data_IF_328149594245
#
_entry.id   IF_328149594245
#
_cell.length_a   1.000
_cell.length_b   1.000
_cell.length_c   1.000
_cell.angle_alpha   90.00
_cell.angle_beta   90.00
_cell.angle_gamma   90.00
#
_symmetry.space_group_name_H-M   'P 1'
#
loop_
_entity.id
_entity.type
_entity.pdbx_description
1 polymer ?
#
# COMPACT_ATOMS: atom_id res chain seq x y z
N UNK A 1 23.72 3.22 5.67
CA UNK A 1 23.12 3.39 7.29
C UNK A 1 24.63 2.21 8.02
N UNK A 2 24.35 1.39 7.58
CA UNK A 2 25.72 0.50 8.14
C UNK A 2 26.78 0.53 8.35
N UNK A 3 27.49 0.88 6.71
CA UNK A 3 28.88 1.07 6.49
C UNK A 3 29.19 2.37 7.57
N UNK A 4 28.35 3.47 7.66
CA UNK A 4 28.57 4.33 8.01
C UNK A 4 28.30 4.69 9.92
N UNK A 5 27.73 3.81 9.82
CA UNK A 5 26.70 3.43 11.53
C UNK A 5 25.77 4.54 11.71
N UNK A 6 25.01 5.02 11.33
CA UNK A 6 23.89 5.84 11.37
C UNK A 6 22.50 5.09 11.08
N UNK A 7 21.74 5.88 12.52
CA UNK A 7 20.33 4.94 12.33
C UNK A 7 19.57 5.34 10.52
N UNK A 8 18.48 4.42 11.24
CA UNK A 8 17.68 4.30 9.20
C UNK A 8 16.38 4.45 9.53
N UNK A 9 15.62 5.02 8.61
CA UNK A 9 14.26 5.39 8.52
C UNK A 9 13.98 5.28 7.31
N UNK A 10 12.49 4.48 7.05
CA UNK A 10 11.98 4.74 6.08
C UNK A 10 10.77 4.45 5.81
N UNK A 11 10.16 5.00 5.12
CA UNK A 11 8.44 5.60 4.76
C UNK A 11 7.51 4.37 4.40
N UNK A 12 7.72 3.40 3.90
CA UNK A 12 7.18 2.28 3.00
C UNK A 12 8.54 1.05 2.95
N UNK A 13 8.04 -0.48 2.58
CA UNK A 13 8.90 -1.55 2.28
C UNK A 13 9.65 -0.95 1.02
N UNK A 14 10.74 -2.25 0.73
CA UNK A 14 10.93 -1.93 -0.21
C UNK A 14 10.43 -3.57 -0.98
N UNK A 15 10.47 -3.51 -2.18
CA UNK A 15 9.84 -4.29 -3.40
C UNK A 15 10.81 -4.31 -4.02
N UNK A 16 10.90 -5.85 -4.44
CA UNK A 16 11.51 -5.89 -5.96
C UNK A 16 11.11 -5.97 -6.97
N UNK A 17 11.37 -5.48 -8.04
CA UNK A 17 11.23 -5.09 -9.70
C UNK A 17 10.45 -6.17 -10.49
N UNK A 18 10.80 -7.66 -9.62
CA UNK A 18 10.13 -9.09 -10.37
C UNK A 18 9.13 -9.66 -9.48
N UNK A 19 8.73 -8.94 -8.56
CA UNK A 19 7.96 -9.48 -7.07
C UNK A 19 6.64 -8.07 -6.55
N UNK A 20 5.26 -8.22 -7.30
CA UNK A 20 4.38 -7.30 -6.92
C UNK A 20 4.47 -7.94 -5.36
N UNK A 21 5.54 -8.12 -4.62
CA UNK A 21 4.77 -8.29 -3.24
C UNK A 21 5.40 -7.46 -2.03
N UNK A 22 4.09 -6.85 -1.65
CA UNK A 22 4.77 -6.21 -0.56
C UNK A 22 4.78 -5.97 1.15
N UNK A 23 5.60 -6.89 1.16
CA UNK A 23 6.84 -7.21 2.20
C UNK A 23 7.82 -6.83 3.33
N UNK A 24 7.79 -6.50 4.47
CA UNK A 24 8.98 -5.77 4.84
C UNK A 24 10.12 -7.21 5.23
N UNK A 25 9.73 -8.12 4.64
CA UNK A 25 10.87 -9.49 4.64
C UNK A 25 12.76 -8.67 4.40
N UNK A 26 12.32 -8.45 3.34
CA UNK A 26 13.69 -7.69 2.91
C UNK A 26 14.54 -6.87 4.02
N UNK A 27 13.96 -6.02 4.70
CA UNK A 27 14.51 -4.91 5.85
C UNK A 27 14.86 -6.14 6.80
N UNK A 28 13.70 -7.03 7.08
CA UNK A 28 14.13 -7.74 8.12
C UNK A 28 15.14 -8.79 8.16
N UNK A 29 15.61 -8.95 7.05
CA UNK A 29 16.79 -9.62 6.60
C UNK A 29 18.28 -8.99 7.60
N UNK A 30 18.31 -7.63 7.56
CA UNK A 30 19.10 -6.98 8.20
C UNK A 30 19.83 -6.48 9.29
N UNK A 31 18.80 -7.50 10.32
CA UNK A 31 17.95 -7.08 11.89
C UNK A 31 19.13 -7.43 12.59
N UNK A 32 19.95 -8.36 12.20
CA UNK A 32 21.35 -8.83 12.95
C UNK A 32 22.25 -7.75 13.34
N UNK A 33 22.24 -7.25 11.46
CA UNK A 33 23.70 -6.82 11.36
C UNK A 33 23.24 -5.01 11.93
N UNK A 34 22.09 -4.40 12.45
CA UNK A 34 21.98 -3.56 12.81
C UNK A 34 22.20 -3.60 14.25
N UNK A 35 21.29 -4.87 15.08
CA UNK A 35 21.96 -5.31 16.00
C UNK A 35 23.28 -5.37 16.81
N UNK A 36 24.06 -5.69 15.62
CA UNK A 36 25.57 -5.99 15.95
C UNK A 36 26.26 -4.41 15.87
N UNK A 37 25.83 -3.54 14.90
CA UNK A 37 26.09 -1.99 14.75
C UNK A 37 25.75 -1.11 16.14
N UNK A 38 24.84 -1.36 16.71
CA UNK A 38 24.48 -0.82 17.98
C UNK A 38 23.93 0.48 17.23
N UNK A 39 23.03 0.27 16.20
CA UNK A 39 21.85 1.50 15.34
C UNK A 39 20.50 1.03 15.33
N UNK A 40 19.53 2.20 15.04
CA UNK A 40 18.30 1.64 14.86
C UNK A 40 17.85 1.78 13.41
N UNK A 41 17.04 0.85 13.20
CA UNK A 41 16.11 1.24 12.20
C UNK A 41 14.74 1.33 11.90
N UNK A 42 13.98 2.28 11.85
CA UNK A 42 12.67 2.42 11.63
C UNK A 42 12.08 2.37 10.35
N UNK A 43 11.04 1.44 10.65
CA UNK A 43 10.73 0.73 8.95
C UNK A 43 9.60 1.46 8.95
N UNK A 44 8.77 1.63 7.69
CA UNK A 44 7.08 2.14 7.50
C UNK A 44 6.56 3.40 8.31
N UNK A 45 7.80 4.10 8.45
CA UNK A 45 7.32 5.46 9.38
C UNK A 45 7.05 6.89 8.87
N UNK A 46 5.84 6.03 7.60
CA UNK A 46 4.87 7.08 6.90
C UNK A 46 3.13 6.98 7.40
N UNK A 47 2.54 7.56 6.86
CA UNK A 47 1.40 7.63 6.54
C UNK A 47 0.44 5.97 7.06
N UNK A 48 0.63 5.00 5.81
CA UNK A 48 -0.01 3.94 6.10
C UNK A 48 1.72 3.15 4.48
N UNK A 49 1.98 2.71 5.64
CA UNK A 49 2.33 1.95 6.93
C UNK A 49 2.86 3.27 7.42
N UNK A 50 2.70 3.20 8.64
CA UNK A 50 2.99 4.31 10.17
C UNK A 50 2.12 4.99 11.04
N UNK A 51 1.57 5.69 10.66
CA UNK A 51 0.38 6.86 11.01
C UNK A 51 -1.04 5.69 11.62
N UNK A 52 -0.89 5.24 10.92
CA UNK A 52 -2.04 3.84 11.31
C UNK A 52 -1.59 3.33 12.08
N UNK A 53 -0.18 2.57 11.95
CA UNK A 53 0.15 1.82 13.46
C UNK A 53 0.27 2.84 14.89
N UNK A 54 0.10 3.59 14.77
CA UNK A 54 0.39 4.72 16.09
C UNK A 54 -0.71 4.87 16.53
N UNK A 55 -1.71 5.31 15.72
CA UNK A 55 -3.43 4.97 15.82
C UNK A 55 -3.83 4.42 16.56
N UNK A 56 -3.39 3.02 16.16
CA UNK A 56 -3.89 1.32 16.97
C UNK A 56 -3.07 1.73 18.27
N UNK A 57 -1.69 1.74 18.63
CA UNK A 57 -0.88 1.92 19.98
C UNK A 57 -1.78 2.92 20.58
N UNK A 58 -2.08 3.98 20.19
CA UNK A 58 -2.89 5.16 20.63
C UNK A 58 -4.17 4.71 21.63
N UNK A 59 -4.67 3.95 20.66
CA UNK A 59 -6.18 3.46 21.23
C UNK A 59 -5.93 1.99 21.48
N UNK A 60 -5.22 1.56 21.71
CA UNK A 60 -4.69 0.64 22.76
C UNK A 60 -4.60 1.01 24.28
N UNK A 61 -3.62 2.75 24.26
CA UNK A 61 -3.47 2.61 25.32
C UNK A 61 -4.27 3.51 26.10
N UNK A 62 -5.02 4.16 25.55
CA UNK A 62 -6.33 5.38 26.12
C UNK A 62 -7.46 5.01 26.06
N UNK A 63 -8.50 4.02 25.18
CA UNK A 63 -9.73 4.02 25.08
C UNK A 63 -10.16 2.43 25.15
N UNK A 64 -9.19 1.03 24.87
CA UNK A 64 -9.25 0.05 24.62
C UNK A 64 -8.66 -0.94 25.70
N UNK A 65 -9.02 -1.75 26.44
CA UNK A 65 -8.25 -2.90 27.66
C UNK A 65 -7.70 -3.84 26.75
N UNK A 66 -8.98 -4.14 25.21
CA UNK A 66 -8.05 -5.45 24.65
C UNK A 66 -8.78 -4.38 23.02
N UNK A 67 -7.54 -5.03 22.27
CA UNK A 67 -7.96 -4.45 20.58
C UNK A 67 -8.35 -6.24 19.80
N UNK A 68 -9.80 -6.10 19.65
CA UNK A 68 -9.89 -7.93 19.16
C UNK A 68 -9.84 -7.29 17.35
N UNK A 69 -10.48 -6.71 16.58
CA UNK A 69 -10.77 -6.30 15.35
C UNK A 69 -9.86 -5.15 14.35
N UNK A 70 -9.08 -4.98 13.50
CA UNK A 70 -8.82 -3.50 13.11
C UNK A 70 -9.19 -3.60 11.95
N UNK A 71 -10.00 -2.37 11.60
CA UNK A 71 -10.04 -2.38 9.60
C UNK A 71 -9.52 -0.73 9.50
N UNK A 72 -8.72 -0.90 8.70
CA UNK A 72 -7.87 0.63 8.42
C UNK A 72 -8.52 1.14 7.18
N UNK A 73 -9.39 2.06 7.11
CA UNK A 73 -10.16 2.66 6.16
C UNK A 73 -8.87 4.10 5.19
N UNK A 74 -8.63 4.04 4.11
CA UNK A 74 -7.97 5.02 3.48
C UNK A 74 -9.06 5.20 2.92
N UNK A 75 -9.18 6.65 2.88
CA UNK A 75 -10.38 7.20 2.11
C UNK A 75 -9.85 8.71 1.41
N UNK A 76 -9.40 8.53 0.06
CA UNK A 76 -9.01 10.10 -1.04
C UNK A 76 -10.27 10.39 -1.52
N UNK A 77 -10.70 11.67 -0.80
CA UNK A 77 -11.74 12.52 -1.62
C UNK A 77 -11.57 13.45 -2.57
N UNK A 78 -10.05 13.99 -2.46
CA UNK A 78 -9.07 14.45 -3.75
C UNK A 78 -10.10 14.18 -5.17
N UNK A 79 -10.13 15.70 -5.77
CA UNK A 79 -9.89 15.55 -7.32
C UNK A 79 -9.23 16.36 -8.35
N UNK A 80 -8.04 15.92 -8.97
CA UNK A 80 -6.46 16.22 -9.76
C UNK A 80 -7.03 16.71 -11.01
N UNK A 81 -7.98 16.24 -11.61
CA UNK A 81 -8.85 16.47 -12.85
C UNK A 81 -8.18 15.38 -13.75
N UNK A 82 -7.77 14.40 -13.68
CA UNK A 82 -7.00 13.70 -14.62
C UNK A 82 -7.96 12.26 -14.70
N UNK A 83 -8.83 11.80 -15.55
CA UNK A 83 -9.42 10.44 -15.51
C UNK A 83 -8.74 9.55 -14.99
N UNK A 84 -7.52 9.10 -14.99
CA UNK A 84 -6.37 8.29 -14.55
C UNK A 84 -4.82 9.12 -14.14
N UNK A 85 -4.73 8.67 -12.80
CA UNK A 85 -3.40 9.23 -12.32
C UNK A 85 -3.36 8.77 -10.83
N UNK A 86 -2.29 8.46 -10.54
CA UNK A 86 -1.98 7.86 -8.88
C UNK A 86 -1.12 9.31 -8.10
N UNK A 87 -1.39 8.84 -6.90
CA UNK A 87 -1.17 10.08 -5.92
C UNK A 87 0.56 9.95 -5.67
N UNK A 88 0.78 8.31 -5.73
CA UNK A 88 2.47 8.24 -5.68
C UNK A 88 2.71 7.41 -6.90
N UNK A 89 3.93 6.62 -6.22
CA UNK A 89 4.96 5.97 -7.80
C UNK A 89 3.82 5.22 -8.31
N UNK A 90 3.62 5.34 -9.99
CA UNK A 90 2.47 4.53 -10.49
C UNK A 90 2.52 3.11 -10.88
N UNK A 91 3.87 2.53 -10.87
CA UNK A 91 4.05 1.18 -10.53
C UNK A 91 3.84 0.78 -9.55
N UNK A 92 4.27 1.22 -8.29
CA UNK A 92 3.62 0.45 -7.16
C UNK A 92 2.49 0.71 -6.75
N UNK A 93 1.23 1.83 -7.04
CA UNK A 93 0.15 1.80 -6.67
C UNK A 93 -0.41 0.93 -7.76
N UNK A 94 -0.48 0.74 -8.87
CA UNK A 94 -0.99 0.01 -9.75
C UNK A 94 -0.75 -1.62 -9.78
N UNK A 95 0.31 -2.19 -9.33
CA UNK A 95 0.58 -3.28 -8.82
C UNK A 95 0.05 -3.78 -7.07
N UNK A 96 -0.11 -2.95 -6.44
CA UNK A 96 -0.73 -2.99 -5.17
C UNK A 96 -2.05 -3.07 -5.65
N UNK A 97 -2.79 -2.58 -5.92
CA UNK A 97 -4.37 -3.16 -7.04
C UNK A 97 -4.42 -3.95 -7.06
N UNK A 98 -3.84 -4.47 -8.30
CA UNK A 98 -3.91 -5.40 -9.15
C UNK A 98 -3.31 -6.91 -8.22
N UNK A 99 -2.58 -6.99 -7.50
CA UNK A 99 -1.85 -7.99 -6.90
C UNK A 99 -3.50 -8.59 -6.13
N UNK A 100 -3.03 -9.75 -5.48
CA UNK A 100 -4.27 -10.58 -4.14
C UNK A 100 -4.12 -10.24 -2.96
N UNK A 101 -5.19 -9.55 -2.44
CA UNK A 101 -5.90 -9.07 -1.56
C UNK A 101 -5.27 -9.93 -0.44
N UNK A 102 -4.98 -9.61 0.87
CA UNK A 102 -5.03 -10.50 1.94
C UNK A 102 -4.90 -10.03 3.38
N UNK A 103 -5.85 -10.73 4.35
CA UNK A 103 -5.74 -10.06 5.52
C UNK A 103 -6.07 -10.46 7.07
N UNK A 104 -5.77 -10.73 7.93
CA UNK A 104 -5.55 -11.70 9.05
C UNK A 104 -7.14 -12.18 9.71
N UNK A 105 -7.20 -13.16 9.95
CA UNK A 105 -8.54 -13.82 10.31
C UNK A 105 -7.96 -14.62 11.59
N UNK A 106 -8.11 -14.48 12.66
CA UNK A 106 -7.54 -16.04 13.80
C UNK A 106 -6.12 -16.04 13.53
N UNK A 107 -5.69 -15.30 13.64
CA UNK A 107 -4.02 -15.43 13.35
C UNK A 107 -3.39 -16.26 12.18
N UNK A 108 -4.53 -16.18 11.25
CA UNK A 108 -3.85 -16.42 10.11
C UNK A 108 -4.22 -15.23 9.05
N UNK A 109 -3.36 -15.76 8.05
CA UNK A 109 -3.16 -14.42 6.56
C UNK A 109 -5.12 -15.71 5.97
N UNK A 110 -5.50 -14.44 5.23
CA UNK A 110 -6.22 -15.30 4.08
C UNK A 110 -6.35 -14.46 3.26
N UNK A 111 -6.03 -14.96 1.82
CA UNK A 111 -5.66 -14.48 0.55
C UNK A 111 -7.39 -14.51 -0.39
N UNK A 112 -7.12 -13.29 -0.85
CA UNK A 112 -8.11 -13.09 -1.81
C UNK A 112 -7.88 -12.74 -3.24
N UNK A 113 -8.78 -12.99 -4.18
CA UNK A 113 -8.36 -11.83 -5.39
C UNK A 113 -8.37 -10.91 -5.57
N UNK A 114 -8.08 -10.42 -6.48
CA UNK A 114 -7.61 -8.74 -6.85
C UNK A 114 -8.86 -7.92 -6.46
N UNK A 115 -9.37 -7.03 -5.73
CA UNK A 115 -10.59 -6.29 -5.53
C UNK A 115 -11.63 -6.74 -5.08
N UNK A 116 -11.79 -8.59 -4.64
CA UNK A 116 -12.48 -9.54 -4.71
C UNK A 116 -13.73 -8.68 -3.36
N UNK A 117 -13.15 -7.61 -2.42
CA UNK A 117 -14.00 -7.93 -1.49
C UNK A 117 -14.09 -6.42 -1.51
N UNK A 118 -15.57 -6.36 -1.67
CA UNK A 118 -16.10 -4.89 -1.94
C UNK A 118 -17.01 -4.09 -0.76
N UNK A 119 -16.69 -3.08 -0.14
CA UNK A 119 -17.69 -2.58 1.26
C UNK A 119 -17.49 -0.89 0.57
N UNK A 120 -18.96 -0.50 1.18
CA UNK A 120 -19.53 0.88 1.10
C UNK A 120 -19.11 1.40 2.45
N UNK A 121 -18.65 2.75 2.52
CA UNK A 121 -18.58 3.39 3.90
C UNK A 121 -18.61 4.98 3.79
N UNK A 122 -19.51 5.40 4.37
CA UNK A 122 -19.69 6.98 4.61
C UNK A 122 -18.71 7.31 5.68
N UNK A 123 -17.79 8.52 5.12
CA UNK A 123 -16.82 8.74 5.53
C UNK A 123 -17.39 10.34 5.97
N UNK A 124 -16.70 10.67 7.13
CA UNK A 124 -17.44 12.34 7.40
C UNK A 124 -16.50 13.09 6.67
N UNK A 125 -17.54 14.14 6.19
CA UNK A 125 -17.08 15.17 5.57
C UNK A 125 -16.80 14.48 4.34
N UNK A 126 -16.61 13.47 3.81
CA UNK A 126 -16.36 13.14 2.70
C UNK A 126 -17.45 12.53 1.61
N UNK A 127 -18.49 11.42 2.72
CA UNK A 127 -19.61 10.86 1.60
C UNK A 127 -19.44 9.44 1.81
N UNK A 128 -20.22 8.84 0.99
CA UNK A 128 -20.16 7.18 1.22
C UNK A 128 -19.49 7.24 -0.01
N UNK A 129 -18.28 6.18 -0.03
CA UNK A 129 -17.55 5.13 -0.85
C UNK A 129 -17.33 4.22 -0.78
N UNK A 130 -17.30 3.87 -2.22
CA UNK A 130 -16.80 2.42 -2.45
C UNK A 130 -15.39 2.12 -2.39
N UNK A 131 -15.37 1.32 -1.23
CA UNK A 131 -13.85 1.04 -0.70
C UNK A 131 -13.49 -0.92 -0.94
N UNK A 132 -12.33 -1.05 -1.45
CA UNK A 132 -11.95 -2.57 -1.61
C UNK A 132 -10.95 -2.71 -0.75
N UNK A 133 -10.69 -4.68 -0.35
CA UNK A 133 -9.61 -4.67 0.46
C UNK A 133 -8.50 -4.78 -0.10
N UNK A 134 -7.69 -4.47 0.53
CA UNK A 134 -6.11 -5.11 -0.47
C UNK A 134 -5.03 -5.54 0.58
N UNK A 135 -4.05 -6.31 0.38
CA UNK A 135 -3.29 -6.22 1.31
C UNK A 135 -2.50 -4.67 1.54
N UNK A 136 -1.42 -4.71 2.94
CA UNK A 136 -1.35 -3.52 3.01
C UNK A 136 0.28 -4.04 4.03
N UNK A 137 1.08 -3.45 4.31
CA UNK A 137 2.47 -4.44 5.44
C UNK A 137 2.20 -3.32 6.29
N UNK A 138 1.28 -2.79 7.29
CA UNK A 138 1.44 -2.85 8.55
C UNK A 138 0.41 -3.89 9.02
N UNK A 139 -0.52 -4.57 8.30
CA UNK A 139 -0.85 -5.48 8.89
C UNK A 139 0.36 -6.62 9.36
N UNK A 140 1.22 -7.02 8.91
CA UNK A 140 2.42 -7.35 9.72
C UNK A 140 2.73 -6.90 11.01
N UNK A 141 2.88 -5.74 10.79
CA UNK A 141 3.14 -5.16 12.26
C UNK A 141 2.36 -5.18 13.18
N UNK A 142 1.31 -4.91 12.74
CA UNK A 142 -0.07 -4.93 14.18
C UNK A 142 -0.73 -6.24 14.68
N UNK A 143 -0.33 -7.38 14.01
CA UNK A 143 -0.43 -8.50 13.95
C UNK A 143 0.67 -9.37 15.05
N UNK A 144 1.34 -8.74 14.95
CA UNK A 144 2.96 -9.01 15.75
C UNK A 144 2.75 -8.46 17.02
N UNK A 145 2.55 -7.37 17.09
CA UNK A 145 2.77 -6.08 18.43
C UNK A 145 0.75 -6.09 18.96
N UNK A 146 0.04 -6.47 18.84
CA UNK A 146 -1.15 -6.20 19.30
C UNK A 146 -1.65 -7.95 19.64
N UNK A 147 -1.54 -8.04 21.07
CA UNK A 147 -2.52 -9.32 21.66
C UNK A 147 -3.63 -9.31 21.54
N UNK A 148 -4.09 -10.78 21.34
CA UNK A 148 -5.42 -10.83 21.55
C UNK A 148 -6.19 -10.67 19.93
N UNK A 149 -5.48 -10.28 18.92
CA UNK A 149 -6.44 -9.84 17.91
C UNK A 149 -6.96 -11.17 16.65
N UNK A 150 -7.79 -10.74 16.40
CA UNK A 150 -8.90 -11.85 15.53
C UNK A 150 -8.77 -11.68 14.25
N UNK A 151 -8.93 -10.52 13.30
CA UNK A 151 -9.00 -9.69 12.42
C UNK A 151 -8.22 -8.37 12.09
N UNK A 152 -7.48 -8.11 11.67
CA UNK A 152 -7.19 -6.95 10.65
C UNK A 152 -7.07 -6.94 9.30
N UNK A 153 -7.76 -6.11 8.65
CA UNK A 153 -8.16 -5.85 7.18
C UNK A 153 -7.93 -4.42 6.91
N UNK A 154 -7.17 -4.30 5.85
CA UNK A 154 -7.05 -2.47 4.94
C UNK A 154 -7.95 -2.85 3.99
N UNK A 155 -8.84 -1.03 3.53
CA UNK A 155 -9.55 -1.03 2.92
C UNK A 155 -9.14 0.16 2.33
N UNK A 156 -9.00 0.38 0.76
CA UNK A 156 -8.45 1.56 0.00
C UNK A 156 -9.96 2.33 -0.57
N UNK A 157 -10.32 3.30 -0.95
CA UNK A 157 -10.85 3.62 -1.47
C UNK A 157 -10.11 4.36 -3.21
N UNK A 158 -11.48 4.23 -4.30
CA UNK A 158 -10.74 3.96 -5.83
C UNK A 158 -12.54 4.80 -6.23
N UNK A 159 -11.87 5.81 -6.92
CA UNK A 159 -12.34 6.30 -7.92
C UNK A 159 -13.09 5.18 -9.28
N UNK A 160 -14.38 5.55 -9.44
CA UNK A 160 -14.86 4.97 -10.86
C UNK A 160 -13.71 4.78 -12.59
N UNK A 161 -13.56 6.39 -12.50
CA UNK A 161 -12.85 6.92 -13.54
C UNK A 161 -11.74 5.78 -13.79
N UNK A 162 -11.23 6.18 -12.54
CA UNK A 162 -9.83 5.15 -12.04
C UNK A 162 -10.04 3.65 -12.57
N UNK A 163 -10.94 2.94 -11.63
CA UNK A 163 -10.74 1.66 -12.01
C UNK A 163 -11.46 1.14 -13.29
N UNK A 164 -12.02 1.86 -14.10
CA UNK A 164 -12.63 1.98 -15.30
C UNK A 164 -11.46 1.59 -16.35
N UNK A 165 -10.39 2.59 -15.78
CA UNK A 165 -9.14 2.37 -17.17
C UNK A 165 -7.99 1.92 -16.51
N UNK A 166 -8.24 1.45 -15.39
CA UNK A 166 -6.70 0.04 -14.96
C UNK A 166 -7.66 -1.04 -15.33
N UNK A 167 -8.82 -1.45 -15.51
CA UNK A 167 -9.07 -2.88 -15.89
C UNK A 167 -9.15 -2.68 -17.68
N UNK A 168 -8.88 -1.25 -18.07
CA UNK A 168 -8.85 -1.27 -19.28
C UNK A 168 -7.26 -1.62 -19.93
N UNK A 169 -6.08 -1.45 -19.13
CA UNK A 169 -4.80 -1.24 -19.09
C UNK A 169 -4.67 -2.48 -18.96
N UNK A 170 -5.36 -3.48 -17.89
CA UNK A 170 -4.91 -4.78 -17.62
C UNK A 170 -5.12 -5.56 -18.57
N UNK A 171 -6.51 -5.61 -19.28
CA UNK A 171 -6.89 -5.78 -20.28
C UNK A 171 -6.23 -5.92 -21.40
N UNK A 172 -5.37 -5.32 -21.82
CA UNK A 172 -4.55 -5.07 -22.81
C UNK A 172 -3.35 -5.45 -22.75
N UNK A 173 -2.39 -5.51 -21.31
CA UNK A 173 -1.39 -5.92 -21.00
C UNK A 173 -0.40 -4.86 -20.30
N UNK A 174 -1.04 -3.86 -20.62
CA UNK A 174 -0.20 -2.71 -20.38
C UNK A 174 0.22 -2.49 -18.57
N UNK A 175 -0.16 -3.43 -17.81
CA UNK A 175 0.38 -3.41 -16.49
C UNK A 175 1.35 -4.68 -16.27
N UNK A 176 1.47 -5.53 -17.40
CA UNK A 176 2.51 -6.23 -17.17
C UNK A 176 4.12 -6.05 -17.06
N UNK A 177 4.64 -6.81 -16.12
CA UNK A 177 6.08 -6.66 -15.27
C UNK A 177 6.92 -7.51 -17.11
N UNK A 178 6.14 -8.24 -17.56
CA UNK A 178 7.14 -9.20 -18.72
C UNK A 178 7.44 -8.43 -19.34
N UNK A 179 8.65 -8.94 -19.70
CA UNK A 179 9.36 -7.85 -21.10
C UNK A 179 8.67 -8.29 -22.18
N UNK A 180 8.47 -7.44 -23.38
CA UNK A 180 8.21 -7.54 -24.90
C UNK A 180 8.90 -7.28 -25.57
N UNK A 181 9.05 -8.20 -26.67
CA UNK A 181 10.47 -7.56 -27.66
C UNK A 181 9.02 -6.31 -28.73
N UNK A 182 9.59 -5.54 -28.74
CA UNK A 182 9.19 -4.12 -30.17
C UNK A 182 10.02 -3.36 -30.85
N UNK A 183 9.86 -3.71 -32.14
CA UNK A 183 10.97 -3.51 -33.29
C UNK A 183 12.54 -3.67 -32.43
N UNK A 184 12.76 -5.18 -32.10
CA UNK A 184 13.99 -5.09 -31.76
C UNK A 184 14.39 -4.51 -30.03
N UNK A 185 14.19 -3.49 -29.69
CA UNK A 185 13.66 -3.85 -28.17
C UNK A 185 13.09 -4.47 -27.25
N UNK A 186 13.54 -4.96 -25.93
CA UNK A 186 12.95 -5.35 -24.97
C UNK A 186 12.00 -3.95 -24.22
N UNK A 187 10.91 -3.93 -24.27
CA UNK A 187 10.10 -3.05 -23.57
C UNK A 187 8.92 -3.56 -22.48
N UNK A 188 9.24 -3.04 -20.94
CA UNK A 188 8.80 -3.65 -20.02
C UNK A 188 7.19 -2.72 -20.02
N UNK A 189 5.78 -3.16 -20.80
CA UNK A 189 4.83 -2.57 -20.81
C UNK A 189 4.26 -1.62 -19.49
N UNK A 190 4.18 -2.08 -17.90
CA UNK A 190 3.93 -1.28 -17.11
C UNK A 190 5.13 -0.34 -16.73
N UNK A 191 6.56 0.11 -17.16
CA UNK A 191 7.31 0.35 -17.38
C UNK A 191 7.09 2.29 -17.93
N UNK A 192 6.79 1.91 -19.44
CA UNK A 192 6.29 2.50 -20.73
C UNK A 192 5.14 3.27 -20.00
N UNK A 193 4.06 2.48 -19.20
CA UNK A 193 3.07 3.00 -18.49
C UNK A 193 2.95 3.81 -17.29
N UNK A 194 4.00 4.21 -17.02
CA UNK A 194 4.34 5.00 -16.03
C UNK A 194 5.20 5.83 -16.34
N UNK A 195 6.13 5.25 -17.68
CA UNK A 195 6.61 7.02 -18.21
C UNK A 195 5.95 8.32 -18.95
N UNK A 196 4.49 7.86 -19.15
CA UNK A 196 3.42 8.28 -19.87
C UNK A 196 2.50 9.00 -18.55
N UNK A 197 1.91 8.44 -17.66
CA UNK A 197 1.31 9.11 -16.77
C UNK A 197 1.49 10.05 -16.12
N UNK A 198 1.25 11.04 -15.65
CA UNK A 198 1.33 12.34 -14.82
C UNK A 198 2.32 11.91 -13.95
N UNK A 199 3.27 12.78 -13.55
CA UNK A 199 4.10 12.85 -12.57
C UNK A 199 3.33 12.80 -11.43
N UNK A 200 3.20 11.90 -10.27
CA UNK A 200 2.65 12.45 -8.74
C UNK A 200 2.90 13.96 -8.37
N UNK A 201 4.08 14.06 -8.57
CA UNK A 201 5.05 15.75 -7.68
C UNK A 201 3.93 16.72 -8.42
N UNK A 202 3.25 16.27 -10.03
CA UNK A 202 2.55 17.82 -10.20
C UNK A 202 0.95 17.62 -9.53
N UNK A 203 0.74 16.77 -9.34
CA UNK A 203 -0.95 16.73 -9.04
C UNK A 203 -1.30 17.43 -7.46
N UNK A 204 -0.45 17.59 -6.61
CA UNK A 204 -0.81 18.15 -5.43
C UNK A 204 -1.29 19.65 -5.54
N UNK A 205 -0.33 20.67 -6.56
CA UNK A 205 -1.23 22.06 -6.83
C UNK A 205 -2.34 21.69 -7.30
N UNK A 206 -2.89 21.12 -8.08
CA UNK A 206 -4.09 20.85 -8.65
C UNK A 206 -5.10 20.21 -8.27
N UNK A 207 -4.77 19.35 -7.00
CA UNK A 207 -5.88 18.81 -6.04
C UNK A 207 -6.38 19.54 -5.86
N UNK A 208 -7.99 19.17 -5.57
CA UNK A 208 -9.05 20.42 -5.02
C UNK A 208 -9.63 19.08 -4.23
N UNK A 209 -10.51 19.55 -2.79
CA UNK A 209 -11.12 18.39 -2.33
C UNK A 209 -10.76 18.06 -1.32
N UNK A 210 -11.15 17.15 -0.16
CA UNK A 210 -10.48 16.35 0.68
C UNK A 210 -9.70 14.65 0.81
#
# INVERSE_FOLDING_TARGET
CLATKVDYVDTANYEPEDTAKFEYKWQWAYRERFEKAGITALLGSGFDPGVTGVFCAYAQKHYFDEIHEIDILDCNGGDHGYPFATNFNPEINIREVSAKGSYILDGKWVETEPMEIKRVYNFDEVGEKDMYLLHHEELESLALNIKGIHRIRFFMTFGQSYLTHLRCLENVGMTSIEPILYEGKEIVPLQFLKAVLPDPASLGPRTVGK
#
